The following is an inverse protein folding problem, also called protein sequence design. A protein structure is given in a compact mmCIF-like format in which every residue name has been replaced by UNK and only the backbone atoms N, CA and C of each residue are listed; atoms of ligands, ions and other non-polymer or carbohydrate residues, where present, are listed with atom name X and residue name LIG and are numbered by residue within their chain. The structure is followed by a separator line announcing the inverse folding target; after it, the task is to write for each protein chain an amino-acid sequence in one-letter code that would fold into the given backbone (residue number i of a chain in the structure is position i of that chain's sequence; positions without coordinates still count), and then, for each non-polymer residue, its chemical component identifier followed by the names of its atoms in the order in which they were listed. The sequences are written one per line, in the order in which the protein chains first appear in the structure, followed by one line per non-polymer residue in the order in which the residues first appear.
data_IF_905279363655
#
_entry.id   IF_905279363655
#
_cell.length_a   1.000
_cell.length_b   1.000
_cell.length_c   1.000
_cell.angle_alpha   90.00
_cell.angle_beta   90.00
_cell.angle_gamma   90.00
#
_symmetry.space_group_name_H-M   'P 1'
#
loop_
_entity.id
_entity.type
_entity.pdbx_description
1 polymer ?
#
# COMPACT_ATOMS: atom_id res chain seq x y z
N UNK A 1 27.37 5.09 -25.45
CA UNK A 1 27.74 5.50 -24.54
C UNK A 1 26.52 6.79 -25.49
N UNK A 2 25.26 6.96 -25.54
CA UNK A 2 24.50 7.57 -26.23
C UNK A 2 24.51 9.47 -25.95
N UNK A 3 25.12 9.97 -25.16
CA UNK A 3 25.26 11.75 -24.80
C UNK A 3 23.56 11.63 -23.98
N UNK A 4 23.30 10.64 -23.76
CA UNK A 4 21.79 11.08 -22.63
C UNK A 4 22.41 11.83 -21.25
N UNK A 5 21.45 12.75 -21.19
CA UNK A 5 21.71 13.94 -20.03
C UNK A 5 20.77 13.74 -19.00
N UNK A 6 20.46 12.89 -18.02
CA UNK A 6 19.60 13.09 -16.92
C UNK A 6 19.43 14.45 -16.31
N UNK A 7 18.10 14.98 -16.56
CA UNK A 7 17.18 16.16 -16.23
C UNK A 7 16.88 15.95 -14.65
N UNK A 8 16.36 14.86 -14.33
CA UNK A 8 15.96 14.90 -13.40
C UNK A 8 15.85 13.17 -12.84
N UNK A 9 16.03 13.43 -11.22
CA UNK A 9 15.34 11.76 -10.85
C UNK A 9 14.33 11.77 -9.97
N UNK A 10 13.27 10.84 -10.11
CA UNK A 10 12.31 10.43 -9.11
C UNK A 10 12.29 8.93 -8.56
N UNK A 11 11.66 9.09 -7.49
CA UNK A 11 11.64 7.91 -6.35
C UNK A 11 9.86 7.62 -6.02
N UNK A 12 10.02 6.12 -6.51
CA UNK A 12 8.42 5.83 -5.94
C UNK A 12 8.62 3.98 -5.41
N UNK A 13 7.33 3.92 -4.80
CA UNK A 13 8.01 2.54 -4.11
C UNK A 13 6.35 1.86 -3.38
N UNK A 14 6.77 0.40 -2.51
CA UNK A 14 5.12 0.43 -2.21
C UNK A 14 5.26 1.14 -1.24
N UNK A 15 3.67 0.91 -0.20
CA UNK A 15 3.56 1.89 0.59
C UNK A 15 4.16 0.96 2.48
N UNK A 16 3.85 2.07 2.91
CA UNK A 16 3.93 1.78 4.58
C UNK A 16 5.76 1.13 5.44
N UNK A 17 6.01 0.40 4.39
CA UNK A 17 7.40 0.07 5.22
C UNK A 17 8.44 1.77 5.54
N UNK A 18 9.32 1.12 6.50
CA UNK A 18 10.45 2.70 6.39
C UNK A 18 11.56 2.10 6.83
N UNK A 19 12.89 2.90 7.38
CA UNK A 19 14.04 2.56 7.77
C UNK A 19 14.02 3.64 9.11
N UNK A 20 14.64 2.95 10.04
CA UNK A 20 15.42 4.20 11.53
C UNK A 20 17.01 4.57 10.69
N UNK A 21 16.57 6.11 10.80
CA UNK A 21 18.48 6.47 10.27
C UNK A 21 19.16 6.87 11.96
N UNK A 22 20.51 6.80 11.97
CA UNK A 22 20.82 6.95 13.29
C UNK A 22 21.44 8.64 13.16
N UNK A 23 21.97 8.79 14.41
CA UNK A 23 22.83 10.34 14.33
C UNK A 23 23.84 10.35 13.41
N UNK A 24 24.64 9.72 12.56
CA UNK A 24 25.75 9.10 12.05
C UNK A 24 25.01 9.30 10.51
N UNK A 25 23.64 9.54 10.43
CA UNK A 25 22.97 9.20 9.05
C UNK A 25 23.06 7.76 8.57
N UNK A 26 23.78 7.01 9.03
CA UNK A 26 23.42 5.04 8.65
C UNK A 26 22.43 4.95 8.85
N UNK A 27 21.53 3.85 8.43
CA UNK A 27 20.43 3.03 8.38
C UNK A 27 20.69 2.10 9.26
N UNK A 28 20.10 2.27 11.01
CA UNK A 28 20.35 1.16 11.62
C UNK A 28 20.32 -0.45 11.35
N UNK A 29 19.03 -0.97 10.36
CA UNK A 29 19.01 -2.23 9.99
C UNK A 29 18.25 -2.26 8.64
N UNK A 30 18.06 -3.30 8.40
CA UNK A 30 17.23 -3.55 7.21
C UNK A 30 15.51 -3.07 7.84
N UNK A 31 14.66 -3.04 7.00
CA UNK A 31 13.50 -2.63 7.32
C UNK A 31 12.83 -3.56 7.00
N UNK A 32 11.76 -4.17 8.15
CA UNK A 32 10.59 -4.99 8.19
C UNK A 32 10.01 -5.18 6.42
N UNK A 33 9.90 -6.07 6.52
CA UNK A 33 8.67 -6.40 5.27
C UNK A 33 7.23 -6.00 6.13
N UNK A 34 6.09 -5.39 5.19
CA UNK A 34 5.07 -5.26 5.63
C UNK A 34 4.39 -6.78 6.15
N UNK A 35 4.76 -7.90 4.76
CA UNK A 35 4.32 -9.21 5.21
C UNK A 35 5.14 -10.19 6.30
N UNK A 36 6.12 -9.48 6.88
CA UNK A 36 6.27 -9.98 8.50
C UNK A 36 5.29 -10.42 9.53
N UNK A 37 5.46 -11.51 9.57
CA UNK A 37 4.16 -11.67 11.02
C UNK A 37 4.77 -10.88 12.59
N UNK A 38 5.96 -10.08 12.59
CA UNK A 38 6.04 -9.44 13.64
C UNK A 38 4.90 -8.41 14.00
N UNK A 39 4.12 -7.73 13.19
CA UNK A 39 3.13 -7.71 13.24
C UNK A 39 1.61 -7.88 13.87
N UNK A 40 1.42 -9.47 14.27
CA UNK A 40 0.35 -9.68 14.82
C UNK A 40 -0.01 -9.02 15.99
N UNK A 41 -1.84 -9.22 16.03
CA UNK A 41 -1.83 -8.67 17.34
C UNK A 41 -1.59 -6.73 17.57
N UNK A 42 -1.08 -6.33 16.28
CA UNK A 42 -0.57 -5.16 16.98
C UNK A 42 -1.66 -3.81 17.07
N UNK A 43 -2.65 -4.00 15.89
CA UNK A 43 -3.97 -3.24 16.09
C UNK A 43 -4.63 -3.24 17.34
N UNK A 44 -4.98 -4.45 18.41
CA UNK A 44 -5.25 -4.66 18.73
C UNK A 44 -4.79 -4.17 20.44
N UNK A 45 -3.50 -4.44 20.13
CA UNK A 45 -2.69 -3.82 21.29
C UNK A 45 -2.61 -2.33 21.22
N UNK A 46 -2.49 -0.99 20.04
CA UNK A 46 -2.58 0.07 19.68
C UNK A 46 -3.90 0.44 20.01
N UNK A 47 -4.88 -0.38 20.02
CA UNK A 47 -6.05 0.17 20.11
C UNK A 47 -6.48 0.31 21.96
N UNK A 48 -5.92 -0.49 22.65
CA UNK A 48 -6.22 -0.03 24.40
C UNK A 48 -5.20 1.56 24.74
N UNK A 49 -4.35 1.62 23.76
CA UNK A 49 -3.89 3.51 23.85
C UNK A 49 -5.03 4.26 23.11
N UNK A 50 -5.42 4.05 22.17
CA UNK A 50 -6.43 5.06 21.21
C UNK A 50 -7.38 4.20 20.47
N UNK A 51 -8.46 4.55 20.86
CA UNK A 51 -9.96 3.67 20.19
C UNK A 51 -9.97 3.62 18.84
N UNK A 52 -10.52 2.53 18.46
CA UNK A 52 -10.16 2.55 16.98
C UNK A 52 -11.27 3.09 15.79
N UNK A 53 -12.26 3.51 16.33
CA UNK A 53 -13.07 4.97 16.23
C UNK A 53 -12.22 6.23 16.02
N UNK A 54 -11.61 6.27 17.09
CA UNK A 54 -11.00 7.82 16.94
C UNK A 54 -9.93 7.52 15.90
N UNK A 55 -8.99 6.39 15.75
CA UNK A 55 -7.76 6.56 15.01
C UNK A 55 -8.78 6.45 13.58
N UNK A 56 -9.77 6.23 12.93
CA UNK A 56 -10.08 6.48 11.50
C UNK A 56 -10.96 7.44 12.04
N UNK A 57 -11.60 8.38 12.49
CA UNK A 57 -11.96 9.49 12.50
C UNK A 57 -10.10 10.43 12.30
N UNK A 58 -9.43 10.23 12.98
CA UNK A 58 -8.25 11.02 12.47
C UNK A 58 -7.17 11.03 11.46
N UNK A 59 -7.28 9.45 10.50
CA UNK A 59 -7.20 9.45 9.35
C UNK A 59 -7.93 9.16 8.27
N UNK A 60 -8.81 8.26 8.50
CA UNK A 60 -9.61 7.65 7.29
C UNK A 60 -8.80 6.45 6.62
N UNK A 61 -8.25 6.10 7.62
CA UNK A 61 -7.33 4.87 6.75
C UNK A 61 -7.61 3.04 7.34
N UNK A 62 -7.52 2.74 6.03
CA UNK A 62 -8.36 1.31 5.91
C UNK A 62 -7.05 0.73 6.89
N UNK A 63 -7.70 -0.15 8.00
CA UNK A 63 -6.63 -1.10 9.26
C UNK A 63 -6.72 -2.16 8.24
N UNK A 64 -5.24 -2.30 8.30
CA UNK A 64 -4.29 -3.65 8.18
C UNK A 64 -3.25 -3.43 9.01
N UNK A 65 -2.81 -5.01 9.90
CA UNK A 65 -1.88 -4.75 10.66
C UNK A 65 -0.45 -4.04 10.29
N UNK A 66 -0.03 -3.83 9.40
CA UNK A 66 1.10 -3.90 8.69
C UNK A 66 1.34 -2.64 8.68
N UNK A 67 0.29 -1.63 8.74
CA UNK A 67 0.49 0.11 8.53
C UNK A 67 1.44 0.23 9.29
N UNK A 68 2.11 1.21 8.46
CA UNK A 68 3.39 1.87 9.87
C UNK A 68 3.19 2.52 11.24
N UNK A 69 2.05 3.16 11.45
CA UNK A 69 1.57 2.93 12.80
C UNK A 69 1.35 1.65 13.77
N UNK A 70 1.35 0.46 13.02
CA UNK A 70 1.39 -0.13 14.20
C UNK A 70 2.44 -1.41 14.04
N UNK A 71 3.74 -0.77 12.67
CA UNK A 71 4.57 -1.36 12.66
C UNK A 71 5.43 -0.77 14.12
N UNK A 72 5.37 0.57 14.19
CA UNK A 72 6.40 1.30 14.77
C UNK A 72 5.89 1.19 16.47
N UNK A 73 4.25 0.79 16.67
CA UNK A 73 3.64 0.55 17.87
C UNK A 73 4.29 -0.91 18.57
N UNK A 74 4.67 -1.96 17.25
CA UNK A 74 4.96 -3.08 17.57
C UNK A 74 6.51 -3.06 18.18
N UNK A 75 7.66 -2.17 17.26
CA UNK A 75 8.51 -1.90 17.82
C UNK A 75 8.93 -0.71 18.59
N UNK A 76 8.41 -0.08 19.32
CA UNK A 76 7.89 -0.01 20.44
C UNK A 76 7.54 -0.82 21.74
N UNK A 77 6.55 -1.45 21.82
CA UNK A 77 6.46 -2.67 22.84
C UNK A 77 7.64 -3.56 22.79
N UNK A 78 8.13 -3.90 22.22
CA UNK A 78 9.40 -4.67 22.07
C UNK A 78 10.59 -4.07 22.00
N UNK A 79 11.19 -2.71 22.69
CA UNK A 79 11.85 -2.31 23.07
C UNK A 79 13.05 -2.51 21.54
N UNK A 80 12.63 -2.10 20.50
CA UNK A 80 13.38 -2.48 19.33
C UNK A 80 14.94 -1.02 19.68
N UNK A 81 15.56 -1.73 19.33
CA UNK A 81 16.96 -0.95 19.52
C UNK A 81 17.28 0.07 18.19
N UNK A 82 16.76 -0.27 17.35
CA UNK A 82 16.70 0.61 15.90
C UNK A 82 15.97 1.73 15.99
N UNK A 83 14.54 1.54 16.58
CA UNK A 83 13.64 2.40 16.94
C UNK A 83 14.06 3.51 18.36
N UNK A 84 14.55 3.34 19.19
CA UNK A 84 15.17 3.66 20.47
C UNK A 84 16.58 4.57 19.91
N UNK A 85 17.43 4.01 18.91
CA UNK A 85 18.23 4.97 18.46
C UNK A 85 17.99 5.76 17.10
N UNK A 86 16.62 5.81 17.00
CA UNK A 86 16.57 6.41 15.37
C UNK A 86 16.54 8.25 15.66
N UNK A 87 17.21 8.93 14.77
CA UNK A 87 17.17 10.09 14.54
C UNK A 87 15.78 10.33 13.77
N UNK A 88 15.83 9.56 12.84
CA UNK A 88 15.02 9.67 11.61
C UNK A 88 13.75 8.47 11.52
N UNK A 89 13.03 8.63 11.13
CA UNK A 89 11.96 7.40 10.42
C UNK A 89 12.01 7.51 8.72
N UNK A 90 12.46 6.81 8.06
CA UNK A 90 11.86 7.64 6.34
C UNK A 90 11.58 6.45 6.32
N UNK A 91 10.09 6.89 5.21
CA UNK A 91 9.38 5.66 4.13
C UNK A 91 10.47 5.12 3.46
N UNK A 92 10.05 4.22 2.71
CA UNK A 92 10.97 3.97 1.53
C UNK A 92 11.87 4.40 0.18
N UNK A 93 10.91 4.94 -0.35
CA UNK A 93 11.18 6.13 -1.20
C UNK A 93 11.92 7.27 -0.56
N UNK A 94 11.15 7.91 0.31
CA UNK A 94 12.50 8.74 1.26
C UNK A 94 13.44 8.27 1.74
N UNK A 95 13.64 7.27 2.22
CA UNK A 95 15.21 6.84 2.68
C UNK A 95 16.03 6.78 1.13
N UNK A 96 15.55 6.36 0.24
CA UNK A 96 16.37 6.61 -1.13
C UNK A 96 16.82 7.42 -1.52
N UNK A 97 15.73 8.51 -1.44
CA UNK A 97 16.10 10.06 -2.14
C UNK A 97 16.78 10.70 -0.94
N UNK A 98 16.82 10.15 -0.23
CA UNK A 98 17.81 10.35 1.54
C UNK A 98 19.53 10.09 0.72
N UNK A 99 19.66 8.66 0.70
CA UNK A 99 20.87 7.90 0.26
C UNK A 99 20.95 8.81 -1.26
N UNK A 100 20.11 9.27 -1.52
CA UNK A 100 21.00 9.90 -2.78
C UNK A 100 21.58 11.84 -2.74
N UNK A 101 20.82 12.50 -1.92
CA UNK A 101 21.21 13.96 -1.49
C UNK A 101 21.04 14.44 -0.54
N UNK A 102 21.19 13.38 1.08
CA UNK A 102 21.63 13.70 2.00
C UNK A 102 20.12 14.33 2.70
N UNK A 103 19.17 14.95 2.07
CA UNK A 103 17.97 15.46 2.06
C UNK A 103 17.05 14.68 2.85
N UNK A 104 16.52 14.30 4.17
CA UNK A 104 15.60 13.44 5.25
C UNK A 104 14.47 14.45 4.61
N UNK A 105 13.19 14.18 3.85
CA UNK A 105 12.02 14.27 3.26
C UNK A 105 10.73 13.20 3.71
N UNK A 106 9.75 13.33 4.20
CA UNK A 106 8.43 12.87 3.99
C UNK A 106 7.44 13.18 3.12
N UNK A 107 7.51 12.58 1.84
CA UNK A 107 6.69 12.97 0.80
C UNK A 107 5.15 12.47 1.42
N UNK A 108 4.19 13.42 0.77
CA UNK A 108 3.01 13.50 1.35
C UNK A 108 2.61 12.04 0.72
N UNK A 109 1.98 11.23 -0.45
CA UNK A 109 1.20 10.32 -0.67
C UNK A 109 1.92 9.16 -0.06
N UNK A 110 3.23 9.00 -0.19
CA UNK A 110 3.86 7.75 0.63
C UNK A 110 3.32 8.19 2.26
N UNK A 111 3.25 8.94 2.93
CA UNK A 111 2.97 8.95 3.99
C UNK A 111 1.67 9.06 4.47
N UNK A 112 0.81 9.20 3.41
CA UNK A 112 -0.33 8.95 3.71
C UNK A 112 -1.25 7.25 4.10
N UNK A 113 -0.24 7.08 3.34
CA UNK A 113 -0.24 5.11 3.36
C UNK A 113 -0.17 4.72 5.18
N UNK A 114 0.68 5.60 6.57
CA UNK A 114 1.31 4.88 7.18
C UNK A 114 0.04 4.65 8.18
N UNK A 115 -1.33 5.49 8.46
CA UNK A 115 -1.88 5.42 9.33
C UNK A 115 -1.48 6.46 10.17
N UNK A 116 -1.12 7.51 9.95
CA UNK A 116 -0.59 8.38 10.60
C UNK A 116 -0.99 10.24 10.79
N UNK A 117 -1.61 10.10 8.96
CA UNK A 117 -1.88 11.43 8.77
C UNK A 117 -3.05 11.84 8.74
N UNK A 118 -3.23 12.71 9.65
CA UNK A 118 -4.48 13.29 9.26
C UNK A 118 -4.66 14.30 7.78
N UNK A 119 -5.51 14.13 7.00
CA UNK A 119 -5.63 14.18 5.29
C UNK A 119 -6.11 15.58 5.58
N UNK A 120 -6.53 16.80 6.32
CA UNK A 120 -7.42 17.76 6.62
C UNK A 120 -6.02 18.69 6.85
N UNK A 121 -5.36 17.90 7.29
CA UNK A 121 -4.16 18.78 7.62
C UNK A 121 -3.13 18.85 6.48
N UNK A 122 -3.19 17.49 6.25
CA UNK A 122 -1.67 16.66 5.33
C UNK A 122 -0.05 16.43 6.42
N UNK A 123 -0.76 16.85 7.76
CA UNK A 123 0.30 16.16 8.77
C UNK A 123 0.14 15.11 9.45
N UNK A 124 1.56 14.71 10.06
CA UNK A 124 1.55 13.81 10.86
C UNK A 124 0.22 14.27 12.25
N UNK A 125 -0.64 12.87 12.89
CA UNK A 125 -1.12 13.29 13.76
C UNK A 125 -0.13 13.82 15.38
N UNK A 126 -0.18 14.19 16.07
CA UNK A 126 1.01 14.00 17.26
C UNK A 126 0.39 13.20 18.41
N UNK A 127 -1.59 13.15 18.49
CA UNK A 127 -1.80 12.53 19.59
C UNK A 127 -1.29 10.81 18.80
N UNK A 128 -1.63 9.92 17.59
CA UNK A 128 -1.46 9.03 17.38
C UNK A 128 -0.02 8.59 17.53
N UNK A 129 0.74 9.24 16.87
CA UNK A 129 2.33 9.31 17.18
C UNK A 129 2.98 9.13 19.09
N UNK A 130 2.18 10.13 19.62
CA UNK A 130 2.53 10.33 20.86
C UNK A 130 2.13 9.37 21.73
N UNK A 131 0.94 8.91 21.52
CA UNK A 131 0.57 7.18 22.30
C UNK A 131 1.60 6.58 22.40
N UNK A 132 2.28 6.28 21.39
CA UNK A 132 3.80 4.89 21.12
C UNK A 132 5.46 6.00 21.69
N UNK A 133 5.16 7.16 22.19
CA UNK A 133 6.52 7.80 22.07
C UNK A 133 7.62 8.03 21.45
N UNK A 134 6.54 8.84 19.91
CA UNK A 134 7.16 9.40 18.95
C UNK A 134 7.16 10.89 18.76
N UNK A 135 7.70 11.94 17.66
CA UNK A 135 7.62 13.16 17.80
C UNK A 135 7.35 13.30 16.10
N UNK A 136 7.13 14.15 15.70
CA UNK A 136 7.36 14.53 14.50
C UNK A 136 8.11 15.03 13.61
N UNK A 137 9.63 15.50 14.93
CA UNK A 137 10.72 16.26 14.04
C UNK A 137 11.49 14.49 13.89
N UNK A 138 10.91 13.28 13.84
CA UNK A 138 11.46 12.66 13.83
C UNK A 138 11.39 11.66 12.61
N UNK A 139 10.52 12.58 11.72
CA UNK A 139 10.43 12.56 10.02
C UNK A 139 11.00 13.54 9.17
N UNK A 140 11.04 13.30 8.22
CA UNK A 140 11.73 14.21 7.74
C UNK A 140 10.55 15.44 7.35
N UNK A 141 11.34 16.18 6.20
CA UNK A 141 10.87 18.03 6.23
C UNK A 141 9.92 17.53 4.90
N UNK A 142 8.43 18.08 5.27
CA UNK A 142 7.24 17.38 4.17
C UNK A 142 7.43 17.45 2.61
N UNK A 143 7.25 17.04 2.18
CA UNK A 143 7.52 17.44 0.63
C UNK A 143 6.18 16.87 -0.01
N UNK A 144 5.73 17.39 -1.18
CA UNK A 144 4.49 17.27 -2.04
C UNK A 144 5.26 16.35 -3.18
N UNK A 145 4.66 15.77 -4.16
CA UNK A 145 5.00 15.62 -5.54
C UNK A 145 5.08 17.00 -6.37
N UNK A 146 6.41 16.91 -6.77
CA UNK A 146 6.80 18.12 -7.81
C UNK A 146 8.08 19.17 -7.22
N UNK A 147 7.65 18.59 -5.88
CA UNK A 147 9.16 19.53 -5.02
C UNK A 147 10.05 19.05 -5.10
N UNK A 148 11.37 20.25 -5.56
CA UNK A 148 12.51 19.52 -5.44
C UNK A 148 13.20 19.15 -4.08
N UNK A 149 13.61 17.71 -3.97
CA UNK A 149 14.09 17.18 -2.74
C UNK A 149 15.81 17.80 -2.87
N UNK A 150 16.32 17.69 -3.41
CA UNK A 150 17.99 18.04 -3.47
C UNK A 150 18.46 17.63 -4.57
N UNK A 151 20.01 17.86 -5.00
CA UNK A 151 20.83 17.25 -5.93
C UNK A 151 21.94 16.29 -5.55
N UNK A 152 21.77 15.31 -6.57
CA UNK A 152 22.65 14.06 -6.27
C UNK A 152 24.19 14.79 -4.90
N UNK A 153 24.63 13.45 -4.52
CA UNK A 153 25.89 14.42 -3.37
C UNK A 153 26.77 14.50 -4.20
N UNK A 154 27.96 14.78 -3.68
CA UNK A 154 29.34 14.40 -4.31
C UNK A 154 29.73 13.38 -4.48
N UNK A 155 29.46 12.35 -3.54
CA UNK A 155 30.11 10.88 -3.67
C UNK A 155 29.53 10.01 -4.89
N UNK A 156 28.04 9.97 -4.88
CA UNK A 156 27.32 9.99 -6.30
C UNK A 156 27.36 10.72 -7.84
N UNK A 157 27.52 11.79 -7.52
CA UNK A 157 28.11 11.98 -8.87
C UNK A 157 29.68 11.85 -9.16
N UNK A 158 30.38 11.59 -8.15
CA UNK A 158 31.81 10.84 -8.49
C UNK A 158 31.46 9.43 -9.11
N UNK A 159 31.23 8.69 -8.43
CA UNK A 159 30.57 7.25 -8.26
C UNK A 159 29.98 7.06 -9.70
N UNK A 160 28.83 7.76 -10.02
CA UNK A 160 27.73 7.35 -11.61
C UNK A 160 28.60 8.65 -12.70
N UNK A 161 29.34 9.58 -12.24
CA UNK A 161 29.44 10.92 -13.37
C UNK A 161 28.55 11.20 -13.79
N UNK A 162 27.15 11.13 -13.41
CA UNK A 162 26.08 11.76 -13.34
C UNK A 162 25.83 13.56 -13.44
N UNK A 163 26.90 14.30 -12.60
CA UNK A 163 26.86 15.60 -12.23
C UNK A 163 25.84 15.62 -11.49
N UNK A 164 25.41 16.88 -10.90
CA UNK A 164 24.67 17.50 -9.77
C UNK A 164 23.18 17.20 -10.74
N UNK A 165 22.52 16.17 -10.45
CA UNK A 165 21.28 15.71 -10.71
C UNK A 165 20.22 16.10 -10.07
N UNK A 166 19.06 16.63 -10.42
CA UNK A 166 18.33 17.08 -9.01
C UNK A 166 17.30 15.82 -8.96
N UNK A 167 17.00 15.84 -7.47
CA UNK A 167 15.85 14.54 -7.01
C UNK A 167 15.06 15.39 -7.17
N UNK A 168 13.89 14.91 -7.34
CA UNK A 168 12.04 15.70 -7.56
C UNK A 168 11.16 14.90 -6.84
N UNK A 169 10.53 15.45 -5.80
CA UNK A 169 9.58 13.61 -5.13
C UNK A 169 8.86 13.78 -6.29
N UNK A 170 8.38 12.36 -6.78
CA UNK A 170 6.90 11.82 -7.10
C UNK A 170 5.95 11.32 -6.75
N UNK A 171 4.64 11.00 -6.79
CA UNK A 171 4.18 10.46 -6.00
C UNK A 171 5.04 8.92 -5.71
N UNK A 172 5.49 9.32 -4.13
CA UNK A 172 6.25 8.55 -3.79
C UNK A 172 5.61 6.91 -3.42
N UNK A 173 4.69 6.86 -3.18
CA UNK A 173 3.71 5.46 -3.38
C UNK A 173 3.23 5.37 -4.60
N UNK A 174 3.26 4.02 -5.19
CA UNK A 174 4.10 3.43 -6.96
C UNK A 174 2.42 3.46 -7.26
N UNK A 175 1.05 3.07 -6.47
CA UNK A 175 -0.31 3.29 -6.78
C UNK A 175 -0.68 4.84 -7.08
N UNK A 176 0.30 5.47 -6.09
CA UNK A 176 -0.39 7.33 -6.30
C UNK A 176 0.15 7.23 -7.69
N UNK A 177 1.65 6.92 -7.78
CA UNK A 177 2.13 7.28 -9.56
C UNK A 177 0.92 6.83 -10.55
N UNK A 178 0.54 5.27 -10.56
CA UNK A 178 -0.20 4.68 -11.26
C UNK A 178 -1.86 5.69 -11.79
N UNK A 179 -2.16 5.75 -10.41
CA UNK A 179 -3.32 6.84 -10.27
C UNK A 179 -3.26 8.28 -11.00
N UNK A 180 -2.24 8.78 -10.61
CA UNK A 180 -2.27 10.05 -12.05
C UNK A 180 -1.62 10.13 -13.54
N UNK A 181 -1.23 8.67 -13.87
CA UNK A 181 -1.52 7.75 -15.19
C UNK A 181 -2.90 7.57 -15.78
N UNK A 182 -4.11 7.76 -15.15
CA UNK A 182 -4.90 7.61 -15.65
C UNK A 182 -5.42 8.13 -16.68
N UNK A 183 -5.63 7.98 -18.18
CA UNK A 183 -6.46 9.03 -19.12
C UNK A 183 -7.69 9.20 -18.85
N UNK A 184 -8.00 10.11 -17.82
CA UNK A 184 -9.15 10.18 -17.50
C UNK A 184 -9.48 11.87 -17.97
N UNK A 185 -10.81 12.42 -18.59
CA UNK A 185 -10.99 13.20 -19.01
C UNK A 185 -12.03 14.03 -18.16
N UNK A 186 -12.55 13.48 -16.96
CA UNK A 186 -13.51 14.68 -15.99
C UNK A 186 -13.24 13.53 -14.48
N UNK A 187 -13.73 13.94 -13.82
CA UNK A 187 -13.61 13.52 -12.33
C UNK A 187 -14.30 12.14 -12.59
N UNK A 188 -15.82 12.14 -12.87
CA UNK A 188 -16.53 10.77 -13.15
C UNK A 188 -15.90 9.53 -13.17
N UNK A 189 -14.79 8.86 -12.79
CA UNK A 189 -14.21 7.95 -12.96
C UNK A 189 -13.71 6.75 -11.54
N UNK A 190 -13.84 5.92 -11.96
CA UNK A 190 -13.43 4.72 -10.89
C UNK A 190 -11.39 4.11 -11.26
N UNK A 191 -11.17 3.61 -10.82
CA UNK A 191 -9.65 3.14 -11.06
C UNK A 191 -9.60 1.81 -10.70
N UNK A 192 -8.88 0.55 -11.12
CA UNK A 192 -8.30 -0.31 -10.59
C UNK A 192 -7.21 -0.99 -10.42
N UNK A 193 -5.99 -0.52 -9.82
CA UNK A 193 -4.84 -0.54 -10.24
C UNK A 193 -4.69 -2.18 -9.46
N UNK A 194 -4.20 -3.06 -10.68
CA UNK A 194 -4.78 -4.50 -10.63
C UNK A 194 -3.30 -4.98 -10.86
N UNK A 195 -2.54 -5.37 -9.49
CA UNK A 195 -1.51 -6.01 -9.36
C UNK A 195 -1.53 -7.15 -8.34
N UNK A 196 -0.24 -6.78 -7.34
CA UNK A 196 0.31 -8.18 -6.43
C UNK A 196 -1.18 -7.48 -5.33
N UNK A 197 -1.53 -6.60 -4.80
CA UNK A 197 -2.76 -5.79 -4.42
C UNK A 197 -3.65 -5.64 -5.73
N UNK A 198 -4.78 -5.47 -5.23
CA UNK A 198 -6.01 -4.65 -5.99
C UNK A 198 -6.32 -3.32 -5.33
N UNK A 199 -6.28 -2.00 -5.94
CA UNK A 199 -6.40 -0.99 -5.34
C UNK A 199 -7.85 0.00 -6.02
N UNK A 200 -9.17 -0.52 -5.72
CA UNK A 200 -10.07 -0.05 -6.22
C UNK A 200 -10.58 0.94 -5.32
N UNK A 201 -10.73 2.26 -5.93
CA UNK A 201 -11.18 3.21 -5.93
C UNK A 201 -11.23 4.57 -6.70
N UNK A 202 -11.90 5.58 -5.91
CA UNK A 202 -12.21 7.56 -6.72
C UNK A 202 -10.64 8.48 -6.80
N UNK A 203 -10.64 9.02 -7.18
CA UNK A 203 -10.05 10.53 -6.92
C UNK A 203 -11.12 11.72 -6.58
N UNK A 204 -10.62 12.14 -5.09
CA UNK A 204 -11.76 13.07 -4.42
C UNK A 204 -10.68 14.53 -4.52
N UNK A 205 -11.75 15.59 -4.17
CA UNK A 205 -10.74 16.71 -2.83
C UNK A 205 -10.36 16.82 -2.22
N UNK A 206 -11.19 16.02 -1.32
CA UNK A 206 -11.56 16.32 -0.03
C UNK A 206 -11.64 14.67 0.65
N UNK A 207 -11.09 14.21 1.75
CA UNK A 207 -11.42 12.97 2.50
C UNK A 207 -12.47 12.72 2.88
N UNK A 208 -13.02 11.30 2.74
CA UNK A 208 -14.57 10.88 2.91
C UNK A 208 -14.58 9.79 4.06
N UNK A 209 -14.49 10.83 5.22
CA UNK A 209 -14.28 9.74 6.45
C UNK A 209 -15.65 10.48 7.22
N UNK A 210 -16.35 8.74 7.12
CA UNK A 210 -17.94 8.76 8.06
C UNK A 210 -18.15 7.38 8.20
N UNK A 211 -19.46 7.31 9.00
CA UNK A 211 -19.58 5.96 9.19
C UNK A 211 -19.64 4.67 8.61
N UNK A 212 -20.06 5.09 7.21
CA UNK A 212 -20.20 4.08 6.31
C UNK A 212 -19.00 3.61 5.87
N UNK A 213 -17.92 4.81 5.59
CA UNK A 213 -16.20 5.00 5.17
C UNK A 213 -15.63 4.23 6.12
N UNK A 214 -15.97 3.98 7.37
CA UNK A 214 -15.65 2.91 8.33
C UNK A 214 -15.74 1.92 8.24
N UNK A 215 -17.16 1.53 8.32
CA UNK A 215 -17.88 0.12 8.47
C UNK A 215 -17.55 -1.31 6.93
N UNK A 216 -17.03 -0.11 5.99
CA UNK A 216 -16.59 -0.34 5.03
C UNK A 216 -14.77 -0.48 4.75
N UNK A 217 -14.52 -0.26 5.87
CA UNK A 217 -13.19 0.10 5.77
C UNK A 217 -12.80 0.49 4.94
N UNK A 218 -12.83 2.06 4.48
CA UNK A 218 -12.27 2.30 2.93
C UNK A 218 -11.16 3.63 3.49
N UNK A 219 -9.75 3.29 2.66
CA UNK A 219 -8.82 4.34 2.64
C UNK A 219 -8.92 5.96 2.21
N UNK A 220 -8.26 7.06 2.67
CA UNK A 220 -8.03 7.82 2.27
C UNK A 220 -6.98 8.43 1.86
N UNK A 221 -5.77 7.93 0.82
CA UNK A 221 -4.59 8.34 0.26
C UNK A 221 -4.37 9.31 0.26
N UNK A 222 -2.93 10.31 -0.05
CA UNK A 222 -3.03 11.30 -0.91
C UNK A 222 -2.51 10.70 -2.54
N UNK A 223 -2.73 12.06 -2.93
CA UNK A 223 -2.85 11.91 -4.54
C UNK A 223 -2.12 12.93 -5.32
N UNK A 224 -1.89 13.04 -6.34
CA UNK A 224 -0.92 14.43 -6.96
C UNK A 224 -2.11 15.48 -6.81
N UNK A 225 -1.37 16.83 -6.85
CA UNK A 225 -1.72 18.07 -6.78
C UNK A 225 -2.64 18.49 -5.41
N UNK A 226 -2.50 17.76 -4.24
CA UNK A 226 -3.13 17.73 -3.13
C UNK A 226 -4.76 17.21 -2.93
N UNK A 227 -5.16 15.84 -4.17
CA UNK A 227 -6.47 15.09 -4.08
C UNK A 227 -5.84 14.46 -3.36
N UNK A 228 -7.34 13.47 -2.89
CA UNK A 228 -7.33 12.27 -2.04
C UNK A 228 -7.46 11.23 -2.94
N UNK A 229 -7.36 9.91 -2.91
CA UNK A 229 -7.37 8.85 -3.52
C UNK A 229 -8.43 7.75 -2.49
N UNK A 230 -9.78 7.95 -2.96
CA UNK A 230 -10.81 7.38 -1.76
C UNK A 230 -10.66 6.04 -2.32
N UNK A 231 -10.32 5.00 -1.69
CA UNK A 231 -10.06 3.55 -2.14
C UNK A 231 -10.03 2.20 -1.40
N UNK A 232 -10.58 1.35 -1.74
CA UNK A 232 -10.08 0.07 -0.58
C UNK A 232 -9.28 -1.03 -1.60
N UNK A 233 -8.43 -1.18 -0.78
CA UNK A 233 -7.02 -2.06 -0.92
C UNK A 233 -7.80 -3.16 -0.75
N UNK A 234 -8.17 -5.04 -1.49
CA UNK A 234 -7.94 -5.84 -1.80
C UNK A 234 -7.35 -7.17 -2.26
N UNK A 235 -7.36 -8.13 -1.52
CA UNK A 235 -6.03 -9.21 -2.20
C UNK A 235 -6.24 -9.36 -3.28
N UNK A 236 -5.23 -8.63 -4.12
CA UNK A 236 -5.06 -8.71 -5.32
C UNK A 236 -4.82 -10.40 -6.18
N UNK A 237 -3.72 -10.50 -7.08
CA UNK A 237 -3.36 -11.53 -8.25
C UNK A 237 -2.34 -12.06 -6.57
N UNK A 238 -2.04 -11.40 -6.05
CA UNK A 238 -1.18 -12.61 -4.77
C UNK A 238 -1.09 -13.93 -4.23
N UNK A 239 -2.84 -13.79 -4.75
CA UNK A 239 -3.82 -15.10 -4.56
C UNK A 239 -3.09 -16.13 -5.09
N UNK A 240 -3.39 -15.62 -7.09
CA UNK A 240 -3.10 -16.16 -7.96
C UNK A 240 -1.19 -16.85 -7.94
N UNK A 241 -0.41 -16.26 -7.40
CA UNK A 241 0.93 -16.15 -7.53
C UNK A 241 1.78 -16.73 -6.04
N UNK A 242 1.03 -16.58 -5.10
CA UNK A 242 1.09 -17.72 -3.76
C UNK A 242 0.72 -18.82 -4.98
N UNK A 243 -0.13 -19.62 -5.22
CA UNK A 243 -0.65 -20.63 -5.98
C UNK A 243 -0.23 -21.21 -6.79
N UNK A 244 0.74 -20.25 -7.91
CA UNK A 244 1.78 -21.01 -8.85
C UNK A 244 3.03 -21.06 -8.36
N UNK A 245 3.57 -20.55 -7.30
CA UNK A 245 4.91 -21.31 -6.56
C UNK A 245 4.58 -22.70 -5.98
N UNK A 246 2.99 -23.09 -5.98
CA UNK A 246 2.61 -24.72 -5.10
C UNK A 246 2.35 -25.74 -6.73
N UNK A 247 1.83 -25.29 -7.50
CA UNK A 247 1.39 -25.74 -8.85
C UNK A 247 2.94 -26.68 -9.22
N UNK A 248 2.82 -28.12 -9.66
CA UNK A 248 3.26 -28.46 -9.90
C UNK A 248 3.27 -29.17 -11.81
N UNK A 249 1.52 -29.23 -11.78
CA UNK A 249 0.99 -29.37 -13.25
C UNK A 249 0.81 -28.10 -14.17
N UNK A 250 0.63 -26.97 -13.37
CA UNK A 250 0.17 -25.88 -13.95
C UNK A 250 1.21 -25.10 -15.21
N UNK A 251 1.27 -24.37 -16.12
CA UNK A 251 1.90 -23.89 -17.48
C UNK A 251 2.50 -23.15 -17.00
N UNK A 252 3.62 -22.72 -17.04
CA UNK A 252 4.29 -21.15 -16.76
C UNK A 252 4.18 -20.36 -16.85
N UNK A 253 3.23 -19.82 -18.04
CA UNK A 253 2.82 -19.26 -19.35
C UNK A 253 1.43 -18.61 -18.36
N UNK A 254 1.33 -17.47 -17.79
CA UNK A 254 0.21 -17.20 -17.25
C UNK A 254 -0.59 -16.78 -17.99
N UNK A 255 -0.86 -16.68 -19.40
CA UNK A 255 -2.00 -16.74 -20.19
C UNK A 255 -2.43 -17.76 -20.43
N UNK A 256 -1.43 -18.82 -20.54
CA UNK A 256 -2.08 -19.77 -20.90
C UNK A 256 -2.90 -20.34 -19.57
N UNK A 257 -2.72 -20.38 -18.39
CA UNK A 257 -3.26 -20.58 -17.09
C UNK A 257 -4.85 -19.91 -17.28
N UNK A 258 -4.93 -18.21 -17.41
CA UNK A 258 -6.35 -17.53 -17.84
C UNK A 258 -6.96 -18.21 -18.31
N UNK A 259 -6.17 -18.90 -20.05
CA UNK A 259 -7.25 -19.39 -20.87
C UNK A 259 -7.44 -21.10 -20.25
N UNK A 260 -6.97 -21.41 -19.84
CA UNK A 260 -7.49 -23.03 -19.25
C UNK A 260 -8.30 -22.78 -17.92
N UNK A 261 -8.43 -21.39 -17.34
CA UNK A 261 -9.39 -21.30 -15.69
C UNK A 261 -10.57 -20.76 -16.78
N UNK A 262 -10.62 -20.94 -18.03
CA UNK A 262 -11.75 -20.32 -18.48
C UNK A 262 -13.17 -22.08 -18.78
N UNK A 263 -11.79 -22.91 -19.02
CA UNK A 263 -12.74 -24.59 -18.98
C UNK A 263 -13.04 -25.00 -17.50
N UNK A 264 -12.65 -24.52 -16.40
CA UNK A 264 -13.33 -24.93 -15.26
C UNK A 264 -14.47 -24.51 -15.06
N UNK A 265 -14.90 -25.07 -14.12
CA UNK A 265 -16.94 -24.95 -13.89
C UNK A 265 -16.98 -23.61 -13.38
N UNK A 266 -17.80 -22.47 -14.05
CA UNK A 266 -18.01 -21.20 -13.59
C UNK A 266 -18.85 -21.53 -12.11
N UNK A 267 -18.33 -20.39 -11.48
CA UNK A 267 -19.13 -19.82 -9.81
C UNK A 267 -18.87 -21.36 -8.90
N UNK A 268 -18.37 -22.48 -8.99
CA UNK A 268 -18.36 -23.63 -8.21
C UNK A 268 -17.33 -23.33 -6.79
N UNK A 269 -16.98 -22.40 -6.86
CA UNK A 269 -16.22 -22.40 -5.42
C UNK A 269 -15.48 -20.86 -5.35
N UNK A 270 -16.01 -19.83 -4.27
CA UNK A 270 -15.95 -18.63 -4.20
C UNK A 270 -15.29 -18.33 -2.59
N UNK A 271 -13.98 -17.61 -2.75
CA UNK A 271 -13.92 -17.03 -1.26
C UNK A 271 -13.55 -15.50 -0.97
N UNK A 272 -13.40 -15.22 -0.01
CA UNK A 272 -13.22 -13.78 0.40
C UNK A 272 -11.72 -13.60 0.39
N UNK A 273 -11.56 -12.67 -1.17
CA UNK A 273 -10.27 -12.32 -0.87
C UNK A 273 -9.66 -11.56 0.31
N UNK A 274 -10.75 -10.95 1.19
CA UNK A 274 -9.81 -10.06 1.76
C UNK A 274 -9.29 -11.22 3.58
N UNK A 275 -9.66 -11.96 3.57
CA UNK A 275 -10.18 -13.40 4.73
C UNK A 275 -8.34 -12.94 5.08
N UNK A 276 -8.49 -12.33 6.48
CA UNK A 276 -7.17 -12.72 7.33
C UNK A 276 -5.69 -13.76 6.62
N UNK A 277 -6.49 -15.01 6.64
CA UNK A 277 -5.90 -16.46 5.98
C UNK A 277 -5.31 -16.04 5.12
N UNK A 278 -5.72 -15.91 3.91
CA UNK A 278 -4.71 -15.74 2.73
C UNK A 278 -3.71 -13.94 2.79
N UNK A 279 -3.45 -13.36 3.85
CA UNK A 279 -2.01 -12.28 3.94
C UNK A 279 -1.20 -12.92 3.69
N UNK A 280 -0.88 -14.48 4.23
CA UNK A 280 0.64 -14.47 4.19
C UNK A 280 0.35 -16.24 4.65
N UNK A 281 -0.03 -16.97 4.17
CA UNK A 281 -0.30 -18.68 4.89
C UNK A 281 1.02 -19.32 4.41
N UNK A 282 1.51 -19.76 5.10
CA UNK A 282 1.77 -21.27 4.98
C UNK A 282 1.78 -22.02 2.74
N UNK A 283 0.90 -22.39 2.90
CA UNK A 283 0.60 -22.87 1.75
C UNK A 283 -1.04 -22.21 0.92
N UNK A 284 -1.26 -21.34 0.44
CA UNK A 284 -2.55 -20.37 -0.60
C UNK A 284 -3.18 -21.81 -0.93
N UNK A 285 -2.98 -22.82 -1.90
CA UNK A 285 -3.92 -23.58 -2.09
C UNK A 285 -4.89 -24.44 -1.07
N UNK A 286 -3.62 -24.73 -0.01
CA UNK A 286 -4.14 -25.21 1.68
C UNK A 286 -5.04 -24.32 2.27
N UNK A 287 -5.09 -22.93 2.41
CA UNK A 287 -6.08 -21.98 2.67
C UNK A 287 -7.36 -22.08 2.03
N UNK A 288 -7.22 -21.35 1.06
CA UNK A 288 -8.28 -21.95 0.11
C UNK A 288 -9.32 -22.72 0.10
N UNK A 289 -8.50 -23.82 0.62
CA UNK A 289 -8.99 -25.38 0.46
C UNK A 289 -9.92 -25.72 1.96
N UNK A 290 -8.98 -25.20 2.72
CA UNK A 290 -9.72 -25.18 4.01
C UNK A 290 -10.82 -24.05 3.77
N UNK A 291 -10.98 -22.91 3.47
CA UNK A 291 -12.09 -21.91 3.19
C UNK A 291 -13.18 -22.43 2.51
N UNK A 292 -13.22 -23.08 1.42
CA UNK A 292 -14.44 -23.87 1.07
C UNK A 292 -14.71 -24.81 1.74
N UNK A 293 -14.14 -25.67 2.73
CA UNK A 293 -14.45 -26.66 3.47
C UNK A 293 -15.30 -26.20 4.32
N UNK A 294 -14.71 -25.05 4.83
CA UNK A 294 -15.56 -24.67 6.41
C UNK A 294 -16.85 -24.03 5.45
N UNK A 295 -16.82 -23.58 4.77
CA UNK A 295 -17.69 -22.73 3.81
C UNK A 295 -18.91 -23.63 3.47
N UNK A 296 -18.69 -24.84 3.28
CA UNK A 296 -19.73 -25.79 2.69
C UNK A 296 -19.13 -25.79 1.15
N UNK A 297 -18.22 -25.37 0.54
CA UNK A 297 -18.18 -25.49 -1.22
C UNK A 297 -17.39 -26.59 -1.35
N UNK A 298 -17.63 -26.90 -2.61
CA UNK A 298 -16.47 -27.89 -3.40
C UNK A 298 -15.18 -27.24 -3.43
N UNK A 299 -14.49 -28.13 -2.93
CA UNK A 299 -12.66 -27.96 -3.22
C UNK A 299 -12.50 -27.41 -4.35
N UNK A 300 -11.47 -26.64 -4.90
CA UNK A 300 -10.61 -26.64 -6.28
C UNK A 300 -9.93 -28.18 -5.88
N UNK A 301 -9.68 -28.61 -7.27
CA UNK A 301 -9.09 -30.11 -7.49
C UNK A 301 -8.11 -29.90 -8.26
N UNK A 302 -7.83 -28.89 -9.05
CA UNK A 302 -6.78 -28.90 -9.76
C UNK A 302 -6.30 -27.35 -10.15
N UNK A 303 -5.35 -26.78 -10.47
CA UNK A 303 -4.47 -25.20 -10.80
C UNK A 303 -5.84 -24.70 -11.61
N UNK A 304 -6.69 -25.27 -12.66
CA UNK A 304 -7.52 -24.58 -13.48
C UNK A 304 -8.67 -23.98 -12.70
N UNK A 305 -9.05 -24.81 -11.69
CA UNK A 305 -10.38 -24.28 -10.93
C UNK A 305 -9.77 -23.61 -10.06
N UNK A 306 -8.57 -23.85 -8.82
CA UNK A 306 -8.38 -22.79 -8.12
C UNK A 306 -8.29 -21.14 -8.77
N UNK A 307 -7.28 -21.25 -10.18
CA UNK A 307 -7.68 -20.30 -10.57
C UNK A 307 -8.79 -19.60 -10.99
N UNK A 308 -10.20 -20.20 -11.28
CA UNK A 308 -11.41 -19.55 -11.69
C UNK A 308 -11.57 -19.05 -10.74
N UNK A 309 -11.50 -20.05 -9.04
CA UNK A 309 -11.99 -19.60 -7.83
C UNK A 309 -11.46 -18.45 -7.60
N UNK A 310 -10.46 -18.18 -7.58
CA UNK A 310 -9.68 -16.59 -7.43
C UNK A 310 -10.33 -15.67 -8.52
N UNK A 311 -10.31 -16.11 -9.57
CA UNK A 311 -10.59 -14.73 -10.65
C UNK A 311 -12.38 -14.37 -10.47
N UNK A 312 -13.07 -15.24 -10.70
CA UNK A 312 -14.64 -14.91 -10.05
C UNK A 312 -14.85 -14.32 -8.44
N UNK A 313 -14.36 -14.39 -7.78
CA UNK A 313 -14.15 -14.15 -6.23
C UNK A 313 -13.31 -12.60 -6.19
N UNK A 314 -12.45 -12.37 -6.99
CA UNK A 314 -11.90 -10.91 -7.19
C UNK A 314 -13.06 -10.04 -7.94
N UNK A 315 -13.62 -11.08 -9.25
CA UNK A 315 -14.64 -10.17 -10.06
C UNK A 315 -15.74 -9.59 -9.05
N UNK A 316 -15.98 -10.27 -8.00
CA UNK A 316 -17.72 -10.49 -7.43
C UNK A 316 -16.93 -9.52 -6.18
N UNK A 317 -15.76 -9.44 -5.40
CA UNK A 317 -14.90 -8.64 -4.66
C UNK A 317 -15.30 -7.23 -5.30
N UNK A 318 -14.55 -6.84 -6.61
CA UNK A 318 -14.86 -5.91 -7.49
C UNK A 318 -15.88 -4.74 -7.61
N UNK A 319 -16.55 -5.91 -8.04
CA UNK A 319 -18.16 -5.35 -8.31
C UNK A 319 -18.93 -4.84 -6.75
N UNK A 320 -18.78 -5.59 -5.93
CA UNK A 320 -18.81 -5.04 -4.30
C UNK A 320 -18.69 -3.85 -3.68
N UNK A 321 -17.19 -3.96 -4.32
CA UNK A 321 -16.70 -2.46 -4.14
C UNK A 321 -17.26 -1.16 -4.68
N UNK A 322 -17.26 -1.43 -5.57
CA UNK A 322 -18.28 -0.51 -6.85
C UNK A 322 -19.06 -0.26 -6.32
N UNK A 323 -20.21 -1.01 -5.84
CA UNK A 323 -21.28 -0.92 -5.29
C UNK A 323 -21.34 0.37 -3.63
N UNK A 324 -20.33 -0.17 -3.09
CA UNK A 324 -19.80 0.87 -2.17
C UNK A 324 -19.23 2.01 -2.36
N UNK A 325 -18.75 1.99 -3.71
CA UNK A 325 -18.35 3.81 -4.02
C UNK A 325 -19.28 4.08 -4.53
N UNK A 326 -20.66 3.58 -5.11
CA UNK A 326 -21.50 4.85 -5.58
C UNK A 326 -22.49 5.21 -5.05
N UNK A 327 -22.51 4.97 -3.43
CA UNK A 327 -23.18 5.23 -2.09
C UNK A 327 -22.14 6.10 -2.16
N UNK A 328 -20.68 6.32 -1.58
CA UNK A 328 -20.29 7.00 -0.93
C UNK A 328 -19.62 8.32 -1.88
N UNK A 329 -20.07 8.22 -3.12
CA UNK A 329 -18.95 8.70 -3.84
C UNK A 329 -19.90 10.45 -4.51
N UNK A 330 -19.25 11.40 -4.24
CA UNK A 330 -19.73 12.42 -4.54
C UNK A 330 -19.88 12.86 -5.52
N UNK A 331 -19.85 12.00 -6.86
CA UNK A 331 -20.16 12.28 -8.48
C UNK A 331 -20.58 10.71 -8.73
N UNK A 332 -20.87 10.97 -9.77
CA UNK A 332 -21.42 9.48 -10.66
C UNK A 332 -20.17 9.07 -11.14
N UNK A 333 -20.29 7.25 -11.05
CA UNK A 333 -19.18 6.62 -11.41
C UNK A 333 -19.41 6.28 -13.07
N UNK A 334 -18.87 7.01 -13.54
CA UNK A 334 -19.40 6.48 -15.18
C UNK A 334 -18.19 5.61 -15.95
N UNK A 335 -16.78 5.32 -15.44
CA UNK A 335 -16.07 4.39 -16.22
C UNK A 335 -15.67 3.85 -15.07
N UNK A 336 -14.93 2.93 -15.50
CA UNK A 336 -13.49 2.36 -14.29
C UNK A 336 -12.04 1.82 -15.58
N UNK A 337 -11.65 2.61 -14.92
CA UNK A 337 -10.13 2.38 -15.43
C UNK A 337 -8.95 1.45 -14.83
N UNK A 338 -8.92 0.90 -15.88
CA UNK A 338 -7.96 -0.75 -15.32
C UNK A 338 -6.80 -0.13 -15.79
N UNK A 339 -5.59 -0.34 -14.49
CA UNK A 339 -4.30 0.06 -14.70
C UNK A 339 -3.40 -0.68 -13.73
#
# INVERSE_FOLDING_TARGET
EEGIRLTSIGIDTWGVDFVCIGKDGGILRNPYCYRDPHTEGAMEEYFKLIPKEKVYDKTGIQFMNFNSLFQLATMRRNNDSALEAAEKILFIPDALMYMLTGEAVCEYTILSTSQMLDPRTKRIDSELIGAIGLREEQFGRYVNPSDKVGVLTPEIQKMTGAGPVPVVAVAGHDTGAAVAAVPAQNQNFAYLSCGTWSLLGIETKDAIINEKSFQYNFTNEGGIEGTTRFLKNICGMWLLERCRQEWTDAPADVNQINSDAMTAPAFRSLINPDDPRFANPESMTKAISEFCQETGQPVPQNYKEFARCIFESLALRYRQILDYLHDLAPFPIEKLHVI
#
